data_IF_122022999577
#
_entry.id   IF_122022999577
#
_cell.length_a   1.000
_cell.length_b   1.000
_cell.length_c   1.000
_cell.angle_alpha   90.00
_cell.angle_beta   90.00
_cell.angle_gamma   90.00
#
_symmetry.space_group_name_H-M   'P 1'
#
loop_
_entity.id
_entity.type
_entity.pdbx_description
1 polymer ?
#
# COMPACT_ATOMS: atom_id res chain seq x y z
N UNK A 1 -1.63 31.08 -6.17
CA UNK A 1 -2.05 29.69 -6.60
C UNK A 1 -1.61 28.14 -5.95
N UNK A 2 -1.75 28.26 -4.70
CA UNK A 2 -1.00 27.29 -3.79
C UNK A 2 -1.29 26.30 -4.13
N UNK A 3 -1.08 24.85 -3.46
CA UNK A 3 -1.18 23.61 -3.69
C UNK A 3 -2.37 22.93 -2.58
N UNK A 4 -3.40 23.72 -2.66
CA UNK A 4 -4.92 23.66 -1.50
C UNK A 4 -6.22 23.66 -2.85
N UNK A 5 -5.83 23.37 -3.96
CA UNK A 5 -6.70 23.44 -4.98
C UNK A 5 -6.37 21.75 -5.59
N UNK A 6 -5.81 20.79 -5.01
CA UNK A 6 -6.07 19.57 -5.18
C UNK A 6 -7.08 18.91 -3.94
N UNK A 7 -7.99 19.24 -4.51
CA UNK A 7 -9.16 18.01 -3.71
C UNK A 7 -9.27 16.82 -3.91
N UNK A 8 -9.32 16.08 -2.73
CA UNK A 8 -8.66 14.62 -2.14
C UNK A 8 -9.80 13.72 -3.26
N UNK A 9 -10.95 14.44 -3.78
CA UNK A 9 -11.69 13.73 -4.78
C UNK A 9 -11.35 14.04 -6.68
N UNK A 10 -10.31 14.81 -6.89
CA UNK A 10 -9.60 14.96 -8.20
C UNK A 10 -8.63 13.47 -7.84
N UNK A 11 -8.19 13.65 -6.69
CA UNK A 11 -6.52 12.53 -6.72
C UNK A 11 -7.46 11.18 -6.73
N UNK A 12 -8.95 10.87 -6.23
CA UNK A 12 -9.70 9.51 -6.07
C UNK A 12 -10.15 9.79 -7.81
N UNK A 13 -10.23 10.37 -8.38
CA UNK A 13 -10.89 10.06 -9.70
C UNK A 13 -9.24 9.98 -10.97
N UNK A 14 -8.38 10.50 -10.02
CA UNK A 14 -7.42 9.84 -11.04
C UNK A 14 -6.84 8.52 -10.96
N UNK A 15 -6.63 8.36 -9.41
CA UNK A 15 -6.04 7.40 -8.79
C UNK A 15 -7.13 5.77 -9.66
N UNK A 16 -8.12 6.17 -9.74
CA UNK A 16 -8.79 5.47 -10.54
C UNK A 16 -8.73 5.28 -11.95
N UNK A 17 -8.62 6.25 -12.90
CA UNK A 17 -7.81 5.86 -14.14
C UNK A 17 -6.44 5.14 -14.02
N UNK A 18 -5.66 5.63 -13.29
CA UNK A 18 -4.29 4.78 -13.25
C UNK A 18 -4.72 3.32 -12.60
N UNK A 19 -4.98 2.87 -11.89
CA UNK A 19 -6.11 1.60 -11.88
C UNK A 19 -6.44 1.08 -13.20
N UNK A 20 -7.12 1.17 -13.64
CA UNK A 20 -8.20 0.98 -14.75
C UNK A 20 -6.95 0.69 -15.96
N UNK A 21 -6.06 1.36 -16.06
CA UNK A 21 -4.91 1.80 -17.27
C UNK A 21 -4.05 0.15 -16.82
N UNK A 22 -3.42 0.61 -15.53
CA UNK A 22 -2.40 -0.57 -15.15
C UNK A 22 -2.89 -2.12 -14.71
N UNK A 23 -4.17 -2.21 -14.08
CA UNK A 23 -4.76 -2.98 -13.65
C UNK A 23 -4.51 -2.98 -12.59
N UNK A 24 -5.24 -3.78 -11.76
CA UNK A 24 -5.58 -4.61 -10.51
C UNK A 24 -4.10 -4.98 -10.01
N UNK A 25 -4.27 -6.48 -10.82
CA UNK A 25 -2.90 -7.06 -10.72
C UNK A 25 -1.62 -6.77 -11.04
N UNK A 26 -1.23 -5.76 -11.58
CA UNK A 26 -0.16 -5.16 -12.00
C UNK A 26 0.60 -4.32 -10.25
N UNK A 27 -0.78 -3.73 -10.30
CA UNK A 27 -0.46 -2.76 -8.78
C UNK A 27 -0.67 -3.59 -7.37
N UNK A 28 -1.14 -4.44 -7.31
CA UNK A 28 -1.08 -5.69 -6.41
C UNK A 28 0.36 -6.30 -6.17
N UNK A 29 1.04 -6.73 -7.37
CA UNK A 29 2.08 -6.86 -7.26
C UNK A 29 3.18 -6.21 -7.13
N UNK A 30 3.49 -4.95 -7.66
CA UNK A 30 4.79 -3.96 -7.13
C UNK A 30 3.88 -3.12 -5.89
N UNK A 31 2.83 -3.18 -5.52
CA UNK A 31 2.42 -2.14 -4.69
C UNK A 31 2.46 -3.36 -3.16
N UNK A 32 2.55 -4.94 -3.33
CA UNK A 32 2.98 -6.07 -2.03
C UNK A 32 4.57 -5.49 -2.06
N UNK A 33 5.21 -5.44 -3.15
CA UNK A 33 6.80 -5.71 -3.04
C UNK A 33 7.27 -3.74 -2.21
N UNK A 34 6.90 -2.88 -2.60
CA UNK A 34 6.84 -1.80 -2.21
C UNK A 34 6.13 -1.50 -0.37
N UNK A 35 4.91 -1.66 -0.54
CA UNK A 35 4.18 -2.02 0.78
C UNK A 35 5.21 -2.74 2.00
N UNK A 36 5.90 -3.88 1.79
CA UNK A 36 6.60 -4.45 2.23
C UNK A 36 7.49 -3.52 3.13
N UNK A 37 8.66 -2.56 2.21
CA UNK A 37 9.62 -1.80 2.51
C UNK A 37 9.10 -0.91 3.12
N UNK A 38 7.79 -0.33 2.57
CA UNK A 38 7.50 1.00 3.27
C UNK A 38 7.29 0.44 5.17
N UNK A 39 6.47 -0.45 4.85
CA UNK A 39 6.13 -1.17 6.46
C UNK A 39 7.25 -1.90 7.44
N UNK A 40 8.46 -2.13 6.80
CA UNK A 40 9.62 -1.94 7.20
C UNK A 40 10.04 -1.00 7.47
N UNK A 41 10.55 -0.08 6.64
CA UNK A 41 10.80 1.76 6.96
C UNK A 41 9.70 2.15 8.11
N UNK A 42 8.82 2.53 8.39
CA UNK A 42 7.38 2.90 9.32
C UNK A 42 7.45 2.17 10.64
N UNK A 43 8.24 0.87 10.49
CA UNK A 43 8.13 0.27 11.70
C UNK A 43 9.90 0.43 12.49
N UNK A 44 10.49 0.69 11.90
CA UNK A 44 11.99 1.04 12.44
C UNK A 44 11.93 2.94 13.01
N UNK A 45 11.18 3.56 11.63
CA UNK A 45 11.35 5.21 12.05
C UNK A 45 9.99 5.36 13.74
N UNK A 46 9.35 4.41 13.90
CA UNK A 46 8.16 4.15 15.20
C UNK A 46 8.70 3.50 16.31
N UNK A 47 9.99 2.65 16.28
CA UNK A 47 10.81 2.59 17.48
C UNK A 47 11.31 3.39 17.80
N UNK A 48 11.88 4.42 17.40
CA UNK A 48 12.42 5.70 18.34
C UNK A 48 11.51 6.72 19.32
N UNK A 49 10.17 6.57 18.71
CA UNK A 49 9.16 6.78 19.98
C UNK A 49 8.18 5.49 20.62
N UNK A 50 8.18 5.72 22.13
CA UNK A 50 8.11 4.33 22.32
C UNK A 50 6.76 4.67 23.13
N UNK A 51 5.98 3.98 21.58
CA UNK A 51 4.54 3.23 22.51
C UNK A 51 4.25 2.48 21.24
N UNK A 52 4.31 1.13 21.43
CA UNK A 52 2.75 0.24 20.39
C UNK A 52 3.52 -0.68 19.27
N UNK A 53 3.10 -1.67 20.05
CA UNK A 53 3.28 -2.98 19.25
C UNK A 53 2.23 -2.94 18.53
N UNK A 54 2.66 -3.11 17.33
CA UNK A 54 1.26 -3.11 16.26
C UNK A 54 2.07 -5.06 15.49
N UNK A 55 1.33 -6.10 15.99
CA UNK A 55 1.40 -7.82 15.96
C UNK A 55 0.56 -7.69 14.50
N UNK A 56 0.34 -8.50 13.90
CA UNK A 56 -0.28 -9.19 13.08
C UNK A 56 0.00 -9.12 11.35
N UNK A 57 1.07 -9.98 11.71
CA UNK A 57 0.78 -11.13 10.62
C UNK A 57 0.31 -10.88 9.60
N UNK A 58 0.17 -10.95 7.69
CA UNK A 58 -0.77 -11.65 7.00
C UNK A 58 0.11 -12.60 6.14
N UNK A 59 0.09 -14.27 6.79
CA UNK A 59 0.03 -15.51 5.95
C UNK A 59 -1.34 -15.23 5.05
N UNK A 60 -0.97 -15.49 3.30
CA UNK A 60 -1.76 -15.82 2.71
C UNK A 60 -0.75 -16.64 1.77
N UNK A 61 -0.75 -17.69 2.09
CA UNK A 61 -0.91 -19.02 1.53
C UNK A 61 -1.72 -18.82 0.61
N UNK A 62 -1.24 -18.78 -0.83
CA UNK A 62 -1.94 -19.20 -2.13
C UNK A 62 -1.12 -19.75 -2.69
N UNK A 63 -0.84 -21.18 -3.05
CA UNK A 63 -0.89 -21.91 -3.61
C UNK A 63 -1.49 -23.44 -3.21
N UNK A 64 -2.19 -24.10 -2.84
CA UNK A 64 -2.54 -25.46 -3.05
C UNK A 64 -4.08 -26.20 -3.42
N UNK A 65 -3.85 -25.81 -5.11
CA UNK A 65 -4.50 -26.90 -6.00
C UNK A 65 -3.64 -26.99 -7.65
N UNK A 66 -3.52 -28.20 -7.53
CA UNK A 66 -4.63 -29.20 -8.19
C UNK A 66 -2.93 -30.71 -7.76
N UNK A 67 -4.42 -32.05 -7.15
CA UNK A 67 -3.74 -32.88 -7.56
C UNK A 67 -4.33 -33.00 -8.95
#
# INVERSE_FOLDING_TARGET
MGLGGISIWQLLIILAIVIMIFGTKRLKNIGGDLGGAIKGFKKSMADDEPAKELDEQSDTTNDKKDQ
#
